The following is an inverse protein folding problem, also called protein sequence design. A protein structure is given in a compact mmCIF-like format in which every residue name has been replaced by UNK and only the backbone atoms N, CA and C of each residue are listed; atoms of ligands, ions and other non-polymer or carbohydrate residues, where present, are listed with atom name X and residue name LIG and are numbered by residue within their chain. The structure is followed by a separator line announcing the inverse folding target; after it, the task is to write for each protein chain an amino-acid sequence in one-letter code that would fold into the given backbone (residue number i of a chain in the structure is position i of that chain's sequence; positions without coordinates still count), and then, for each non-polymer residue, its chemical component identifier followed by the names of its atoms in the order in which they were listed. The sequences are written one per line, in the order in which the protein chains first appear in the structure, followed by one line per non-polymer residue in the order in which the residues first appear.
data_IF_868237750871
#
_entry.id   IF_868237750871
#
_cell.length_a   1.000
_cell.length_b   1.000
_cell.length_c   1.000
_cell.angle_alpha   90.00
_cell.angle_beta   90.00
_cell.angle_gamma   90.00
#
_symmetry.space_group_name_H-M   'P 1'
#
loop_
_entity.id
_entity.type
_entity.pdbx_description
1 polymer ?
#
# COMPACT_ATOMS: atom_id res chain seq x y z
N UNK A 1 -22.86 -52.33 34.53
CA UNK A 1 -21.65 -51.96 34.34
C UNK A 1 -22.13 -50.32 34.75
N UNK A 2 -20.94 -49.67 35.58
CA UNK A 2 -20.99 -48.39 35.89
C UNK A 2 -19.33 -48.46 34.60
N UNK A 3 -19.98 -46.78 34.06
CA UNK A 3 -18.69 -46.47 33.68
C UNK A 3 -18.41 -45.14 33.75
N UNK A 4 -17.07 -45.04 34.07
CA UNK A 4 -16.41 -43.51 35.00
C UNK A 4 -15.96 -43.16 34.06
N UNK A 5 -16.02 -42.08 33.09
CA UNK A 5 -15.46 -40.94 32.25
C UNK A 5 -14.23 -40.39 32.73
N UNK A 6 -13.20 -40.15 32.59
CA UNK A 6 -12.57 -38.60 33.05
C UNK A 6 -12.26 -37.85 31.85
N UNK A 7 -12.06 -36.96 32.43
CA UNK A 7 -11.48 -35.92 31.41
C UNK A 7 -10.33 -35.36 31.82
N UNK A 8 -8.71 -35.64 32.16
CA UNK A 8 -7.98 -34.11 32.01
C UNK A 8 -8.01 -32.92 31.28
N UNK A 9 -8.21 -31.78 32.27
CA UNK A 9 -7.06 -30.73 32.66
C UNK A 9 -7.01 -30.37 34.05
N UNK A 10 -5.92 -29.56 33.69
CA UNK A 10 -5.47 -29.29 34.79
C UNK A 10 -5.35 -29.67 36.45
N UNK A 11 -4.35 -29.95 37.73
CA UNK A 11 -4.40 -30.88 38.64
C UNK A 11 -5.21 -30.74 40.04
N UNK A 12 -6.44 -30.89 39.81
CA UNK A 12 -7.35 -30.32 41.07
C UNK A 12 -8.11 -31.91 41.05
N UNK A 13 -8.12 -32.23 41.74
CA UNK A 13 -9.10 -33.87 42.01
C UNK A 13 -9.95 -33.44 43.15
N UNK A 14 -10.99 -32.98 42.53
CA UNK A 14 -12.29 -33.44 43.27
C UNK A 14 -13.39 -34.47 43.26
N UNK A 15 -13.42 -35.37 44.91
CA UNK A 15 -14.31 -36.40 44.53
C UNK A 15 -15.78 -36.34 44.70
N UNK A 16 -16.29 -36.42 43.17
CA UNK A 16 -17.71 -35.91 42.92
C UNK A 16 -18.15 -37.93 43.67
N UNK A 17 -18.99 -37.91 44.72
CA UNK A 17 -19.86 -38.80 45.15
C UNK A 17 -21.17 -38.45 44.03
N UNK A 18 -20.49 -39.91 43.45
CA UNK A 18 -22.72 -40.33 43.00
C UNK A 18 -23.96 -39.13 42.66
N UNK A 19 -23.67 -38.63 41.68
CA UNK A 19 -25.00 -37.97 41.09
C UNK A 19 -25.11 -38.72 40.05
N UNK A 20 -26.12 -39.31 39.89
CA UNK A 20 -26.72 -40.21 39.30
C UNK A 20 -28.12 -38.90 37.98
N UNK A 21 -27.25 -38.72 37.07
CA UNK A 21 -27.69 -37.69 35.86
C UNK A 21 -28.83 -38.54 35.12
N UNK A 22 -29.88 -38.35 34.93
CA UNK A 22 -30.23 -39.20 33.49
C UNK A 22 -30.31 -38.75 32.31
N UNK A 23 -30.56 -39.41 31.47
CA UNK A 23 -30.32 -39.19 30.12
C UNK A 23 -30.63 -37.77 29.81
N UNK A 24 -31.66 -37.68 29.73
CA UNK A 24 -32.45 -36.21 29.80
C UNK A 24 -31.37 -34.92 30.19
N UNK A 25 -30.62 -35.13 31.06
CA UNK A 25 -29.90 -34.06 31.94
C UNK A 25 -28.65 -33.86 31.17
N UNK A 26 -27.75 -34.76 31.07
CA UNK A 26 -26.66 -35.61 30.31
C UNK A 26 -26.71 -34.36 28.83
N UNK A 27 -28.32 -34.91 28.40
CA UNK A 27 -28.17 -34.54 26.69
C UNK A 27 -28.87 -32.38 27.09
N UNK A 28 -29.19 -32.03 28.02
CA UNK A 28 -29.54 -31.12 28.48
C UNK A 28 -27.69 -30.16 28.50
N UNK A 29 -27.04 -30.79 29.33
CA UNK A 29 -25.70 -30.17 29.68
C UNK A 29 -24.95 -30.07 28.47
N UNK A 30 -24.56 -31.34 27.46
CA UNK A 30 -23.93 -31.05 26.24
C UNK A 30 -24.99 -30.37 25.40
N UNK A 31 -26.34 -29.92 25.40
CA UNK A 31 -26.73 -28.59 24.19
C UNK A 31 -26.06 -27.49 25.01
N UNK A 32 -25.67 -27.13 26.55
CA UNK A 32 -25.43 -26.14 27.23
C UNK A 32 -24.08 -25.99 27.16
N UNK A 33 -23.60 -26.87 27.19
CA UNK A 33 -22.17 -26.81 26.71
C UNK A 33 -21.80 -26.63 25.49
N UNK A 34 -22.22 -26.71 24.70
CA UNK A 34 -22.11 -26.87 23.17
C UNK A 34 -22.53 -25.15 22.79
N UNK A 35 -23.45 -24.58 23.30
CA UNK A 35 -23.76 -23.86 23.34
C UNK A 35 -22.87 -22.56 24.26
N UNK A 36 -22.12 -22.95 25.40
CA UNK A 36 -21.45 -22.44 25.62
C UNK A 36 -20.09 -22.40 24.62
N UNK A 37 -19.16 -23.54 24.38
CA UNK A 37 -18.45 -23.70 23.48
C UNK A 37 -18.71 -22.60 22.34
N UNK A 38 -20.07 -22.75 21.52
CA UNK A 38 -19.94 -22.44 20.85
C UNK A 38 -20.08 -20.81 20.98
N UNK A 39 -21.00 -19.62 22.33
CA UNK A 39 -20.56 -18.35 22.17
C UNK A 39 -19.01 -18.18 22.63
N UNK A 40 -18.57 -18.78 23.68
CA UNK A 40 -16.83 -18.66 23.27
C UNK A 40 -15.91 -18.80 22.28
N UNK A 41 -16.45 -19.59 21.00
CA UNK A 41 -15.89 -19.96 20.67
C UNK A 41 -16.15 -18.77 19.52
N UNK A 42 -17.28 -17.98 18.98
CA UNK A 42 -18.20 -16.79 18.45
C UNK A 42 -17.21 -15.58 18.82
N UNK A 43 -16.64 -15.43 20.57
CA UNK A 43 -15.93 -14.55 21.18
C UNK A 43 -14.56 -14.38 21.19
N UNK A 44 -14.21 -15.52 20.56
CA UNK A 44 -12.56 -15.72 20.07
C UNK A 44 -12.29 -15.53 18.99
N UNK A 45 -13.33 -15.93 17.73
CA UNK A 45 -13.43 -15.80 16.74
C UNK A 45 -13.10 -14.25 16.49
N UNK A 46 -14.13 -13.17 17.85
CA UNK A 46 -13.96 -11.88 17.26
C UNK A 46 -12.86 -11.41 17.50
N UNK A 47 -12.13 -11.59 18.53
CA UNK A 47 -11.11 -11.14 18.78
C UNK A 47 -9.88 -11.13 18.20
N UNK A 48 -9.48 -12.46 17.12
CA UNK A 48 -8.33 -12.61 16.19
C UNK A 48 -8.30 -12.09 15.22
N UNK A 49 -9.75 -11.48 14.45
CA UNK A 49 -9.90 -11.73 13.16
C UNK A 49 -10.28 -9.77 12.93
N UNK A 50 -10.24 -8.78 13.71
CA UNK A 50 -10.49 -7.35 13.16
C UNK A 50 -9.60 -6.68 12.23
N UNK A 51 -10.02 -6.22 11.03
CA UNK A 51 -8.77 -5.99 10.35
C UNK A 51 -8.90 -4.53 10.48
N UNK A 52 -10.00 -4.08 10.48
CA UNK A 52 -10.75 -2.16 10.22
C UNK A 52 -11.36 -2.30 11.49
N UNK A 53 -11.36 -0.67 11.99
CA UNK A 53 -12.68 -0.39 12.82
C UNK A 53 -12.77 0.83 13.10
N UNK A 54 -13.80 1.55 12.80
CA UNK A 54 -13.91 2.89 12.76
C UNK A 54 -15.34 3.82 13.74
N UNK A 55 -14.73 4.37 14.68
CA UNK A 55 -15.99 5.12 15.26
C UNK A 55 -15.36 6.47 16.08
N UNK A 56 -16.81 6.70 16.92
CA UNK A 56 -16.48 8.81 17.01
C UNK A 56 -15.77 8.48 18.15
N UNK A 57 -15.51 9.73 18.28
CA UNK A 57 -14.46 9.90 19.79
C UNK A 57 -15.52 10.61 20.57
N UNK A 58 -16.37 10.71 21.34
CA UNK A 58 -16.91 11.27 22.02
C UNK A 58 -16.63 11.86 23.41
N UNK A 59 -15.80 13.22 23.35
CA UNK A 59 -14.85 14.36 23.41
C UNK A 59 -15.42 14.78 24.71
N UNK A 60 -14.78 14.81 25.93
CA UNK A 60 -15.46 15.88 26.85
C UNK A 60 -14.10 16.48 26.93
N UNK A 61 -14.02 18.01 26.83
CA UNK A 61 -13.45 18.81 26.54
C UNK A 61 -11.79 18.73 27.38
N UNK A 62 -10.48 19.22 26.62
CA UNK A 62 -9.56 19.28 27.00
C UNK A 62 -8.43 18.50 27.82
N UNK A 63 -8.58 17.13 27.55
CA UNK A 63 -7.25 16.43 28.18
C UNK A 63 -6.81 15.47 27.28
N UNK A 64 -5.61 15.10 27.13
CA UNK A 64 -5.32 13.67 26.10
C UNK A 64 -6.48 12.67 26.82
N UNK A 65 -6.85 11.88 25.55
CA UNK A 65 -7.58 10.78 25.73
C UNK A 65 -6.89 9.92 25.83
N UNK A 66 -7.20 8.83 26.56
CA UNK A 66 -6.37 7.28 26.28
C UNK A 66 -7.59 6.29 26.10
N UNK A 67 -7.62 5.42 25.60
CA UNK A 67 -8.29 4.06 24.96
C UNK A 67 -7.88 2.76 24.45
N UNK A 68 -8.53 1.77 25.69
CA UNK A 68 -7.72 0.32 25.04
C UNK A 68 -8.80 0.11 23.84
N UNK A 69 -7.78 -0.45 22.46
CA UNK A 69 -8.58 -0.89 21.71
C UNK A 69 -9.06 -2.32 21.95
N UNK A 70 -9.90 -3.33 21.42
CA UNK A 70 -10.51 -4.28 21.40
C UNK A 70 -9.71 -5.40 20.58
N UNK A 71 -8.85 -5.25 19.69
CA UNK A 71 -8.05 -5.69 19.16
C UNK A 71 -6.73 -5.20 18.99
N UNK A 72 -5.54 -5.23 18.20
CA UNK A 72 -4.00 -4.61 18.14
C UNK A 72 -4.45 -3.99 16.72
N UNK A 73 -3.51 -2.83 16.95
CA UNK A 73 -3.78 -1.85 15.20
C UNK A 73 -2.51 -2.09 15.13
N UNK A 74 -1.83 -2.08 13.80
CA UNK A 74 -0.49 -1.47 12.86
C UNK A 74 -0.82 -0.17 12.51
N UNK A 75 -1.84 0.92 11.96
CA UNK A 75 -2.28 1.92 11.55
C UNK A 75 -3.18 2.76 12.44
N UNK A 76 -3.47 3.47 12.47
CA UNK A 76 -4.47 5.06 12.88
C UNK A 76 -4.80 6.07 11.86
N UNK A 77 -5.65 6.44 11.46
CA UNK A 77 -6.14 7.47 10.98
C UNK A 77 -7.24 8.29 11.66
N UNK A 78 -7.64 9.44 11.56
CA UNK A 78 -8.52 10.29 11.67
C UNK A 78 -9.94 10.77 10.56
N UNK A 79 -10.68 11.15 10.93
CA UNK A 79 -12.07 11.82 10.04
C UNK A 79 -12.79 12.16 10.39
N UNK A 80 -13.12 13.37 10.12
CA UNK A 80 -14.42 14.36 10.34
C UNK A 80 -14.96 14.79 9.70
N UNK A 81 -16.17 15.65 9.45
CA UNK A 81 -17.19 16.37 8.69
C UNK A 81 -16.90 17.40 8.97
N UNK A 82 -16.55 18.13 9.72
CA UNK A 82 -16.10 19.43 10.49
C UNK A 82 -14.49 20.24 10.46
N UNK A 83 -13.56 18.97 10.82
CA UNK A 83 -12.47 19.10 10.74
C UNK A 83 -11.66 18.78 9.10
N UNK A 84 -11.36 19.87 9.28
CA UNK A 84 -10.15 19.91 7.81
C UNK A 84 -8.35 19.46 7.95
N UNK A 85 -8.14 20.42 8.95
CA UNK A 85 -6.85 20.31 9.14
C UNK A 85 -6.68 19.46 10.43
N UNK A 86 -5.71 18.47 10.26
CA UNK A 86 -5.21 17.56 11.70
C UNK A 86 -4.39 17.54 12.02
N UNK A 87 -3.52 18.48 11.77
CA UNK A 87 -2.37 19.05 12.29
C UNK A 87 -2.07 19.13 13.45
N UNK A 88 -2.75 19.48 13.99
CA UNK A 88 -3.11 20.14 15.74
C UNK A 88 -3.43 18.76 16.39
N UNK A 89 -3.68 17.76 16.13
CA UNK A 89 -4.12 16.42 16.68
C UNK A 89 -2.69 15.61 16.67
N UNK A 90 -2.45 15.15 17.63
CA UNK A 90 -1.40 14.16 18.34
C UNK A 90 -1.37 13.36 18.70
N UNK A 91 -0.85 12.34 17.90
CA UNK A 91 -0.68 9.93 18.65
C UNK A 91 0.76 10.65 19.56
N UNK A 92 0.39 10.31 20.66
CA UNK A 92 1.27 10.40 21.58
C UNK A 92 1.87 8.61 21.75
N UNK A 93 2.77 8.43 21.20
CA UNK A 93 3.72 7.39 21.48
C UNK A 93 5.06 7.27 22.36
N UNK A 94 4.68 6.57 23.85
CA UNK A 94 5.18 6.31 24.34
C UNK A 94 6.25 8.00 24.93
N UNK A 95 7.56 8.51 24.75
CA UNK A 95 7.92 9.94 24.96
C UNK A 95 7.55 11.12 23.72
N UNK A 96 7.54 10.50 22.66
CA UNK A 96 6.99 11.49 21.11
C UNK A 96 5.58 11.35 20.92
N UNK A 97 5.44 12.58 20.40
CA UNK A 97 4.23 13.14 19.77
C UNK A 97 3.93 12.74 18.17
N UNK A 98 3.18 11.98 17.37
CA UNK A 98 3.32 12.26 15.95
C UNK A 98 2.01 12.87 15.80
N UNK A 99 1.73 14.22 15.29
CA UNK A 99 0.57 14.72 14.77
C UNK A 99 0.68 14.06 13.50
N UNK A 100 -0.90 14.46 13.34
CA UNK A 100 -1.66 13.49 11.98
C UNK A 100 -1.31 14.92 11.13
N UNK A 101 -1.19 14.30 9.72
CA UNK A 101 -1.42 14.99 8.18
C UNK A 101 -2.61 15.07 7.55
N UNK A 102 -3.19 15.84 6.93
CA UNK A 102 -4.27 15.75 6.60
C UNK A 102 -3.94 14.68 4.96
N UNK A 103 -5.19 13.93 4.55
CA UNK A 103 -4.61 12.97 3.75
C UNK A 103 -5.34 13.83 2.16
N UNK A 104 -4.42 14.15 1.44
CA UNK A 104 -4.62 15.01 0.43
C UNK A 104 -5.01 13.60 -0.94
N UNK A 105 -5.46 12.41 -0.66
CA UNK A 105 -6.04 11.71 -1.85
C UNK A 105 -7.50 11.53 -1.10
N UNK A 106 -8.17 12.17 -0.13
CA UNK A 106 -9.39 11.97 -0.19
C UNK A 106 -10.31 12.98 -0.90
N UNK A 107 -11.11 12.35 -2.01
CA UNK A 107 -11.94 13.24 -2.95
C UNK A 107 -12.95 13.50 -1.95
N UNK A 108 -13.16 13.50 -0.78
CA UNK A 108 -14.25 13.22 0.43
C UNK A 108 -15.78 12.87 -0.23
N UNK A 109 -15.73 12.03 -1.33
CA UNK A 109 -16.98 11.78 -1.19
C UNK A 109 -17.95 11.18 -0.32
N UNK A 110 -17.68 10.69 0.51
CA UNK A 110 -18.39 9.57 1.77
C UNK A 110 -18.42 11.25 2.54
N UNK A 111 -18.39 12.47 2.61
CA UNK A 111 -18.70 13.64 3.31
C UNK A 111 -17.50 14.08 4.28
N UNK A 112 -16.71 12.98 4.26
CA UNK A 112 -15.78 13.06 5.66
C UNK A 112 -14.25 13.49 4.92
N UNK A 113 -13.77 14.59 5.61
CA UNK A 113 -12.49 15.28 5.63
C UNK A 113 -11.49 14.02 6.89
N UNK A 114 -10.11 13.50 5.88
CA UNK A 114 -9.40 12.69 6.85
C UNK A 114 -8.18 13.25 6.71
N UNK A 115 -7.64 12.09 7.51
CA UNK A 115 -5.88 12.22 8.36
C UNK A 115 -5.08 11.89 7.69
N UNK A 116 -4.21 11.30 7.10
CA UNK A 116 -3.03 10.47 6.41
C UNK A 116 -2.79 9.29 7.60
N UNK A 117 -2.70 8.20 7.32
CA UNK A 117 -2.02 7.16 8.20
C UNK A 117 -0.71 7.21 8.73
N UNK A 118 -0.89 7.32 10.13
CA UNK A 118 0.02 7.20 11.19
C UNK A 118 0.56 5.45 10.99
N UNK A 119 1.74 4.97 10.73
CA UNK A 119 1.69 3.15 11.04
C UNK A 119 2.91 3.00 12.14
N UNK A 120 2.24 1.94 12.39
CA UNK A 120 3.38 1.65 13.74
C UNK A 120 4.45 0.63 13.18
N UNK A 121 5.34 0.65 14.30
CA UNK A 121 6.66 -0.39 13.72
C UNK A 121 5.77 -2.21 14.50
N UNK A 122 5.32 -1.80 15.58
CA UNK A 122 4.56 -3.40 15.82
C UNK A 122 3.23 -2.81 16.57
N UNK A 123 2.78 -4.06 16.29
CA UNK A 123 1.30 -3.66 16.70
C UNK A 123 0.91 -3.40 18.08
N UNK A 124 0.22 -2.46 18.30
CA UNK A 124 -0.70 -1.59 19.36
C UNK A 124 -1.91 -1.71 19.66
N UNK A 125 -2.13 -1.81 20.92
CA UNK A 125 -3.86 -2.09 21.64
C UNK A 125 -4.15 -0.85 22.27
N UNK A 126 -2.91 0.21 22.98
CA UNK A 126 -3.25 1.81 23.38
C UNK A 126 -3.79 3.07 22.46
N UNK A 127 -4.64 3.67 22.43
CA UNK A 127 -4.72 4.73 21.34
C UNK A 127 -4.78 6.45 22.54
N UNK A 128 -3.58 7.22 22.35
CA UNK A 128 -3.26 8.07 23.32
C UNK A 128 -3.28 9.52 22.12
N UNK A 129 -4.44 9.80 22.71
CA UNK A 129 -4.40 11.16 21.36
C UNK A 129 -4.24 12.22 22.29
N UNK A 130 -3.26 13.25 21.47
CA UNK A 130 -3.78 15.00 21.87
C UNK A 130 -4.81 15.61 21.27
N UNK A 131 -5.68 15.69 21.84
CA UNK A 131 -7.08 16.25 21.31
C UNK A 131 -7.19 18.25 21.63
N UNK A 132 -7.33 19.04 20.48
CA UNK A 132 -7.46 20.58 21.40
C UNK A 132 -8.52 20.35 21.80
N UNK A 133 -9.39 21.65 22.61
CA UNK A 133 -10.97 21.88 22.80
C UNK A 133 -11.45 21.77 21.76
N UNK A 134 -10.78 22.73 21.06
CA UNK A 134 -12.61 23.11 19.94
C UNK A 134 -12.44 21.79 18.57
N UNK A 135 -11.92 21.11 19.00
CA UNK A 135 -11.87 19.76 18.02
C UNK A 135 -13.04 19.17 18.18
N UNK A 136 -14.25 18.97 17.67
CA UNK A 136 -15.50 17.84 18.12
C UNK A 136 -15.87 17.08 16.88
N UNK A 137 -16.13 16.03 16.84
CA UNK A 137 -17.31 15.39 16.01
C UNK A 137 -15.55 15.01 14.92
N UNK A 138 -15.19 14.00 15.65
CA UNK A 138 -13.74 13.26 15.28
C UNK A 138 -14.14 11.98 15.54
N UNK A 139 -13.76 10.95 14.49
CA UNK A 139 -13.82 9.44 14.28
C UNK A 139 -12.15 9.32 14.21
N UNK A 140 -12.44 8.00 14.55
CA UNK A 140 -11.16 7.45 15.37
C UNK A 140 -11.04 6.13 14.00
N UNK A 141 -10.38 5.92 13.24
CA UNK A 141 -9.70 4.59 12.03
C UNK A 141 -8.96 4.00 12.76
N UNK A 142 -8.82 2.87 12.87
CA UNK A 142 -7.97 1.83 13.31
C UNK A 142 -7.68 0.65 12.37
N UNK A 143 -6.66 0.28 12.26
CA UNK A 143 -5.91 -0.56 10.73
C UNK A 143 -5.06 -1.64 11.46
N UNK A 144 -5.80 -2.82 11.22
CA UNK A 144 -4.54 -3.70 11.41
C UNK A 144 -4.36 -4.69 10.02
N UNK A 145 -2.93 -3.99 9.82
CA UNK A 145 -2.50 -4.69 8.08
C UNK A 145 -1.98 -5.96 8.58
N UNK A 146 -1.54 -6.53 9.81
CA UNK A 146 -1.02 -7.82 9.80
C UNK A 146 -1.60 -8.97 10.33
N UNK A 147 -2.42 -9.05 10.19
CA UNK A 147 -3.77 -10.15 9.90
C UNK A 147 -3.50 -10.94 10.95
N UNK A 148 -3.46 -12.16 10.20
CA UNK A 148 -3.52 -13.70 10.71
C UNK A 148 -1.62 -13.91 10.26
N UNK A 149 -0.92 -13.16 9.77
CA UNK A 149 0.32 -12.57 9.54
C UNK A 149 1.18 -12.27 9.78
N UNK A 150 1.79 -13.10 11.10
CA UNK A 150 2.88 -12.62 12.29
C UNK A 150 4.21 -12.16 11.59
N UNK A 151 4.79 -12.70 10.45
CA UNK A 151 6.54 -12.73 10.03
C UNK A 151 6.23 -13.13 8.42
N UNK A 152 6.57 -11.88 7.90
CA UNK A 152 6.51 -11.44 6.31
C UNK A 152 7.57 -10.08 6.33
N UNK A 153 8.88 -10.38 6.53
CA UNK A 153 9.56 -9.14 5.73
C UNK A 153 9.54 -9.70 4.34
N UNK A 154 9.14 -9.17 3.37
CA UNK A 154 9.83 -9.85 2.13
C UNK A 154 11.06 -9.55 1.64
N UNK A 155 12.07 -10.40 1.42
CA UNK A 155 13.22 -10.21 1.45
C UNK A 155 13.13 -8.93 0.42
N UNK A 156 14.57 -8.23 0.39
CA UNK A 156 14.96 -6.73 -0.24
C UNK A 156 15.10 -7.36 -1.86
N UNK A 157 14.27 -7.52 -2.56
CA UNK A 157 14.44 -6.98 -4.03
C UNK A 157 14.91 -6.08 -4.33
N UNK A 158 16.27 -5.83 -4.65
CA UNK A 158 16.77 -5.37 -5.48
C UNK A 158 15.91 -5.01 -6.57
N UNK A 159 15.56 -4.23 -7.15
CA UNK A 159 15.65 -3.85 -8.64
C UNK A 159 17.00 -3.96 -9.30
N UNK A 160 17.82 -4.91 -9.78
CA UNK A 160 18.55 -4.80 -10.36
C UNK A 160 18.27 -4.11 -11.73
N UNK A 161 18.70 -2.80 -12.08
CA UNK A 161 19.06 -2.42 -13.44
C UNK A 161 20.16 -3.56 -14.60
N UNK A 162 19.12 -4.29 -14.87
CA UNK A 162 19.59 -5.28 -15.57
C UNK A 162 19.61 -4.04 -17.15
N UNK A 163 20.66 -4.49 -18.11
CA UNK A 163 20.68 -3.39 -19.10
C UNK A 163 19.69 -4.12 -20.28
N UNK A 164 18.66 -4.97 -19.80
CA UNK A 164 17.37 -5.07 -20.96
C UNK A 164 16.19 -3.97 -20.55
N UNK A 165 16.99 -3.36 -19.45
CA UNK A 165 15.27 -2.18 -18.97
C UNK A 165 14.27 -3.08 -19.16
N UNK A 166 14.11 -4.80 -18.16
CA UNK A 166 13.48 -5.31 -17.76
C UNK A 166 12.78 -5.13 -16.21
N UNK A 167 11.74 -4.61 -16.01
CA UNK A 167 11.26 -4.98 -14.90
C UNK A 167 11.37 -6.09 -13.72
N UNK A 168 12.09 -6.36 -12.98
CA UNK A 168 12.46 -7.06 -11.91
C UNK A 168 12.05 -7.44 -10.44
N UNK A 169 11.77 -8.25 -9.66
CA UNK A 169 11.84 -7.89 -8.28
C UNK A 169 10.35 -7.06 -7.50
N UNK A 170 9.46 -6.73 -8.29
CA UNK A 170 8.60 -6.35 -8.04
C UNK A 170 7.60 -7.01 -7.04
N UNK A 171 7.41 -7.15 -5.85
CA UNK A 171 6.58 -7.99 -4.77
C UNK A 171 4.94 -7.95 -5.38
N UNK A 172 4.61 -9.33 -5.37
CA UNK A 172 3.39 -9.20 -6.14
C UNK A 172 2.30 -9.11 -5.09
N UNK A 173 1.10 -9.00 -5.38
CA UNK A 173 -0.33 -8.75 -4.57
C UNK A 173 -0.62 -10.25 -4.23
N UNK A 174 -0.28 -11.61 -4.85
CA UNK A 174 -0.46 -12.73 -3.98
C UNK A 174 0.94 -13.03 -2.66
N UNK A 175 1.87 -12.28 -2.75
CA UNK A 175 3.18 -11.97 -1.15
C UNK A 175 2.56 -11.09 -0.53
N UNK A 176 1.93 -9.78 -0.92
CA UNK A 176 2.08 -8.65 0.46
C UNK A 176 0.57 -8.58 1.08
N UNK A 177 -0.41 -9.25 0.04
CA UNK A 177 -1.91 -9.14 0.37
C UNK A 177 -2.46 -10.59 1.12
N UNK A 178 -1.61 -11.60 0.68
CA UNK A 178 -2.33 -12.92 1.71
C UNK A 178 -2.70 -12.47 3.08
N UNK A 179 -4.07 -13.17 2.76
CA UNK A 179 -4.79 -12.69 4.35
C UNK A 179 -6.07 -11.82 4.48
N UNK A 180 -5.56 -10.64 3.71
CA UNK A 180 -6.47 -9.78 3.21
C UNK A 180 -7.73 -9.89 2.40
N UNK A 181 -8.59 -9.13 2.29
CA UNK A 181 -10.14 -9.48 1.98
C UNK A 181 -9.45 -9.32 0.35
N UNK A 182 -10.00 -10.06 -0.78
CA UNK A 182 -10.23 -9.66 -2.22
C UNK A 182 -10.45 -8.58 -2.56
N UNK A 183 -10.12 -7.94 -3.55
CA UNK A 183 -10.60 -6.31 -4.52
C UNK A 183 -11.74 -6.59 -5.04
N UNK A 184 -13.09 -6.02 -5.29
CA UNK A 184 -14.20 -6.25 -5.46
C UNK A 184 -14.66 -5.30 -7.09
N UNK A 185 -14.04 -5.47 -7.75
CA UNK A 185 -14.43 -4.77 -9.14
C UNK A 185 -14.21 -5.64 -10.13
N UNK A 186 -15.04 -4.71 -10.75
CA UNK A 186 -14.51 -5.41 -13.23
C UNK A 186 -13.29 -4.64 -13.23
N UNK A 187 -12.30 -5.31 -13.72
CA UNK A 187 -10.98 -4.89 -14.16
C UNK A 187 -11.05 -4.12 -15.59
N UNK A 188 -10.78 -2.97 -15.55
CA UNK A 188 -10.45 -2.19 -17.01
C UNK A 188 -9.22 -1.79 -17.24
N UNK A 189 -9.20 -2.38 -18.44
CA UNK A 189 -7.96 -1.66 -19.29
C UNK A 189 -7.59 -0.37 -19.55
N UNK A 190 -6.07 0.37 -19.96
CA UNK A 190 -6.30 1.34 -20.15
C UNK A 190 -4.76 1.31 -21.15
N UNK A 191 -4.48 2.03 -22.10
CA UNK A 191 -3.16 2.18 -22.52
C UNK A 191 -2.56 3.28 -21.25
N UNK A 192 -1.02 3.39 -21.36
CA UNK A 192 -0.51 4.22 -20.61
C UNK A 192 0.01 5.56 -21.17
N UNK A 193 -0.09 6.74 -21.13
CA UNK A 193 0.36 7.80 -21.99
C UNK A 193 1.13 9.06 -21.08
N UNK A 194 0.65 8.66 -19.71
CA UNK A 194 1.33 9.43 -18.78
C UNK A 194 1.59 8.67 -17.31
N UNK A 195 2.87 8.74 -16.87
CA UNK A 195 3.04 8.49 -15.42
C UNK A 195 3.01 9.09 -14.17
N UNK A 196 1.91 9.09 -13.81
CA UNK A 196 1.65 9.89 -12.26
C UNK A 196 2.44 9.52 -10.85
N UNK A 197 3.26 10.58 -10.68
CA UNK A 197 4.20 9.93 -9.18
C UNK A 197 3.16 10.85 -8.23
N UNK A 198 3.25 9.90 -7.39
CA UNK A 198 2.10 10.59 -6.04
C UNK A 198 3.19 10.10 -4.48
N UNK A 199 2.60 10.78 -3.67
CA UNK A 199 2.88 10.18 -2.33
C UNK A 199 2.18 9.76 -1.62
N UNK A 200 2.31 8.75 -0.65
CA UNK A 200 1.70 8.38 0.04
C UNK A 200 0.59 8.92 1.38
N UNK A 201 1.66 10.77 1.58
CA UNK A 201 1.56 11.46 2.81
C UNK A 201 1.38 10.73 4.21
N UNK A 202 1.92 9.63 4.05
CA UNK A 202 1.92 8.51 5.33
C UNK A 202 3.23 8.99 6.36
N UNK A 203 3.64 8.21 7.29
CA UNK A 203 4.46 8.31 8.15
C UNK A 203 5.62 8.07 7.35
N UNK A 204 6.66 8.67 7.73
CA UNK A 204 8.07 8.90 7.40
C UNK A 204 9.45 7.57 8.54
N UNK A 205 8.45 7.29 9.60
CA UNK A 205 9.68 6.48 9.99
C UNK A 205 9.43 5.46 10.45
N UNK A 206 7.98 4.73 9.26
CA UNK A 206 7.54 3.44 8.29
C UNK A 206 8.98 2.57 8.46
N UNK A 207 9.48 1.52 9.10
CA UNK A 207 10.77 0.26 8.62
C UNK A 207 9.97 -1.14 8.02
N UNK A 208 8.88 -0.83 8.59
CA UNK A 208 7.96 -2.26 7.78
C UNK A 208 6.92 -1.62 6.56
N UNK A 209 7.67 -1.30 5.26
CA UNK A 209 7.40 -1.12 4.29
C UNK A 209 5.68 -2.07 4.15
N UNK A 210 6.30 -3.58 3.41
CA UNK A 210 4.84 -4.81 3.52
C UNK A 210 3.73 -4.24 4.28
N UNK A 211 3.66 -3.74 5.75
CA UNK A 211 2.91 -3.71 6.83
C UNK A 211 2.34 -2.31 6.43
N UNK A 212 3.26 -1.36 5.89
CA UNK A 212 2.47 0.21 5.56
C UNK A 212 1.49 -0.17 4.27
N UNK A 213 1.99 -0.96 3.08
CA UNK A 213 1.33 -1.51 2.04
C UNK A 213 -0.39 -1.89 2.34
N UNK A 214 -0.13 -2.86 3.23
CA UNK A 214 -1.11 -3.55 4.00
C UNK A 214 -1.99 -2.65 4.50
N UNK A 215 -1.61 -1.94 5.16
CA UNK A 215 -2.40 -0.74 6.13
C UNK A 215 -2.93 -0.08 5.23
N UNK A 216 -2.21 0.48 3.90
CA UNK A 216 -2.76 1.56 2.89
C UNK A 216 -4.21 0.64 1.93
N UNK A 217 -4.08 -0.26 2.06
CA UNK A 217 -5.10 -1.13 1.19
C UNK A 217 -6.05 -1.34 1.84
N UNK A 218 -6.10 -1.41 3.39
CA UNK A 218 -7.76 -1.52 4.24
C UNK A 218 -8.04 -0.65 4.61
N UNK A 219 -6.98 0.56 4.35
CA UNK A 219 -7.83 2.09 4.16
C UNK A 219 -8.54 2.87 3.47
N UNK A 220 -7.74 1.95 2.15
CA UNK A 220 -8.75 2.34 0.79
C UNK A 220 -9.88 1.31 0.70
N UNK A 221 -9.96 0.19 1.13
CA UNK A 221 -11.16 -0.98 0.71
C UNK A 221 -12.12 -1.18 1.50
N UNK A 222 -11.73 -0.82 3.58
CA UNK A 222 -12.50 -1.20 4.13
C UNK A 222 -13.23 0.68 4.70
N UNK A 223 -12.20 1.83 4.90
CA UNK A 223 -12.70 2.84 4.96
C UNK A 223 -13.25 3.60 4.22
N UNK A 224 -12.50 4.05 2.90
CA UNK A 224 -12.81 4.99 1.82
C UNK A 224 -13.86 4.15 0.91
N UNK A 225 -14.30 2.68 1.43
CA UNK A 225 -15.01 1.75 0.25
C UNK A 225 -14.43 1.56 -0.91
N UNK A 226 -13.04 1.93 -1.50
CA UNK A 226 -12.43 1.73 -2.62
C UNK A 226 -12.57 0.23 -3.01
N UNK A 227 -12.92 0.20 -4.21
CA UNK A 227 -12.97 -1.41 -4.25
C UNK A 227 -11.85 -2.17 -4.49
N UNK A 228 -10.25 -1.19 -4.54
CA UNK A 228 -9.03 -1.84 -4.56
C UNK A 228 -7.88 -0.78 -4.01
N UNK A 229 -6.39 -1.01 -3.69
CA UNK A 229 -5.52 -0.17 -4.06
C UNK A 229 -6.03 0.87 -5.10
N UNK A 230 -5.14 2.23 -5.05
CA UNK A 230 -6.09 3.48 -5.98
C UNK A 230 -4.51 2.67 -7.20
N UNK A 231 -3.47 2.98 -6.88
CA UNK A 231 -1.73 2.92 -7.45
C UNK A 231 -2.20 1.53 -8.29
N UNK A 232 -1.02 2.09 -9.39
CA UNK A 232 -1.08 0.76 -10.16
C UNK A 232 0.43 0.11 -9.86
N UNK A 233 1.19 0.81 -8.96
CA UNK A 233 2.68 0.47 -8.07
C UNK A 233 3.07 1.83 -6.75
N UNK A 234 3.78 0.90 -6.21
CA UNK A 234 3.72 1.74 -4.78
C UNK A 234 5.41 1.48 -4.89
N UNK A 235 6.39 2.67 -4.26
CA UNK A 235 7.49 2.33 -4.03
C UNK A 235 8.07 2.87 -2.80
N UNK A 236 8.35 1.92 -2.13
CA UNK A 236 9.22 2.13 -0.63
C UNK A 236 10.49 2.98 -0.45
N UNK A 237 10.41 3.67 0.67
CA UNK A 237 12.14 4.46 0.78
C UNK A 237 13.46 4.04 0.98
N UNK A 238 13.50 1.92 0.86
CA UNK A 238 14.44 0.84 0.61
C UNK A 238 14.14 0.58 -1.01
N UNK A 239 13.18 1.53 -1.67
CA UNK A 239 13.66 0.89 -3.09
C UNK A 239 12.91 -0.43 -3.49
N UNK A 240 12.39 -0.70 -2.47
CA UNK A 240 10.88 -1.92 -2.34
C UNK A 240 10.04 -1.89 -3.52
N UNK A 241 9.45 -2.36 -4.91
CA UNK A 241 8.32 -1.93 -5.55
C UNK A 241 6.97 -2.88 -4.97
N UNK A 242 6.32 -2.41 -5.12
CA UNK A 242 4.90 -3.45 -5.00
C UNK A 242 3.70 -3.14 -5.88
N UNK A 243 3.59 -4.11 -6.16
CA UNK A 243 2.25 -4.26 -7.66
C UNK A 243 1.31 -4.09 -6.62
N UNK A 244 0.55 -2.63 -6.94
CA UNK A 244 -0.96 -2.37 -6.34
C UNK A 244 -1.74 -2.86 -7.04
N UNK A 245 -2.67 -1.88 -7.52
CA UNK A 245 -3.93 -2.06 -7.88
C UNK A 245 -3.96 -3.45 -8.36
N UNK A 246 -4.94 -4.69 -8.44
CA UNK A 246 -5.10 -6.40 -9.20
C UNK A 246 -5.52 -6.18 -10.25
N UNK A 247 -4.48 -6.30 -11.30
CA UNK A 247 -5.16 -6.54 -12.82
C UNK A 247 -5.83 -8.00 -12.87
N UNK A 248 -5.99 -8.52 -11.81
CA UNK A 248 -6.14 -10.46 -12.17
C UNK A 248 -5.65 -11.00 -13.24
N UNK A 249 -5.98 -11.38 -14.02
CA UNK A 249 -4.70 -11.74 -15.38
C UNK A 249 -4.58 -11.10 -16.40
N UNK A 250 -4.48 -9.83 -16.25
CA UNK A 250 -4.20 -9.10 -17.67
C UNK A 250 -2.86 -8.07 -17.05
N UNK A 251 -1.88 -7.57 -17.70
CA UNK A 251 -0.87 -6.78 -17.42
C UNK A 251 -1.11 -5.44 -16.42
N UNK A 252 -0.31 -5.69 -15.64
CA UNK A 252 -0.08 -4.78 -14.02
C UNK A 252 -0.02 -3.03 -14.33
N UNK A 253 0.46 -2.63 -15.64
CA UNK A 253 0.76 -1.66 -15.93
C UNK A 253 -0.08 -1.11 -16.93
N UNK A 254 -0.93 -1.64 -17.17
CA UNK A 254 -2.35 -1.39 -18.12
C UNK A 254 -3.69 -1.52 -17.53
N UNK A 255 -4.02 -1.85 -16.13
CA UNK A 255 -5.41 -1.62 -15.13
C UNK A 255 -5.37 -0.57 -14.79
N UNK A 256 -6.40 0.38 -15.08
CA UNK A 256 -6.88 0.86 -14.80
C UNK A 256 -6.39 2.00 -13.27
N UNK A 257 -5.85 2.74 -13.09
CA UNK A 257 -6.06 3.04 -11.37
C UNK A 257 -7.26 4.30 -10.82
N UNK A 258 -6.93 4.47 -9.59
CA UNK A 258 -8.05 5.28 -8.98
C UNK A 258 -6.99 6.24 -7.76
N UNK A 259 -6.52 6.92 -9.11
CA UNK A 259 -5.26 7.52 -8.63
C UNK A 259 -5.19 8.97 -8.75
N UNK A 260 -6.13 10.05 -10.32
CA UNK A 260 -6.04 10.48 -10.55
C UNK A 260 -7.02 11.59 -10.80
N UNK A 261 -8.00 11.64 -9.59
CA UNK A 261 -9.17 12.70 -9.76
C UNK A 261 -10.22 12.57 -10.93
N UNK A 262 -10.74 11.05 -10.72
CA UNK A 262 -11.81 10.15 -11.45
C UNK A 262 -11.24 10.48 -12.90
N UNK A 263 -10.06 10.89 -12.86
CA UNK A 263 -9.99 11.03 -14.83
C UNK A 263 -8.76 10.01 -14.85
N UNK A 264 -8.92 8.66 -15.03
CA UNK A 264 -7.53 7.85 -14.23
C UNK A 264 -6.89 6.92 -15.93
N UNK A 265 -7.82 7.08 -16.93
CA UNK A 265 -7.75 6.31 -18.61
C UNK A 265 -6.13 7.45 -18.80
N UNK A 266 -5.72 6.30 -19.57
CA UNK A 266 -4.06 7.08 -20.17
C UNK A 266 -3.18 7.22 -18.86
N UNK A 267 -3.31 6.69 -18.07
CA UNK A 267 -2.14 7.11 -16.84
C UNK A 267 -1.80 5.58 -16.13
N UNK A 268 -0.45 5.43 -15.48
CA UNK A 268 -0.25 4.81 -14.59
C UNK A 268 -0.06 5.15 -13.57
N UNK A 269 -0.57 4.91 -12.03
CA UNK A 269 -0.43 5.47 -10.69
C UNK A 269 0.88 5.02 -10.50
N UNK A 270 1.93 5.95 -9.63
CA UNK A 270 3.41 5.01 -8.96
C UNK A 270 2.68 6.04 -7.63
N UNK A 271 2.67 5.36 -6.27
CA UNK A 271 2.53 6.02 -5.15
C UNK A 271 4.21 5.68 -4.51
N UNK A 272 5.07 6.39 -4.06
CA UNK A 272 5.81 6.91 -3.34
C UNK A 272 5.44 6.94 -1.38
N UNK A 273 5.99 5.80 -0.86
CA UNK A 273 5.75 5.68 0.39
C UNK A 273 6.38 6.56 1.52
N UNK A 274 5.26 7.80 2.27
CA UNK A 274 5.94 8.27 3.01
C UNK A 274 5.33 9.86 2.65
N UNK A 275 6.21 10.90 3.21
CA UNK A 275 5.64 12.35 2.85
C UNK A 275 6.78 13.04 2.86
N UNK A 276 6.67 13.69 1.29
CA UNK A 276 7.73 14.16 0.65
C UNK A 276 7.74 15.98 0.44
N UNK A 277 6.18 16.33 1.25
CA UNK A 277 5.70 17.91 1.80
C UNK A 277 7.65 18.23 3.01
N UNK A 278 7.83 17.05 3.89
CA UNK A 278 8.45 17.14 5.15
C UNK A 278 9.63 16.52 5.17
N UNK A 279 10.43 15.91 4.10
CA UNK A 279 11.55 15.23 4.13
C UNK A 279 11.79 14.87 2.47
N UNK A 280 13.41 14.64 2.42
CA UNK A 280 13.60 14.62 0.89
C UNK A 280 13.53 12.78 0.90
N UNK A 281 13.29 12.44 -0.49
CA UNK A 281 13.18 11.01 -0.95
C UNK A 281 14.44 10.52 -0.69
N UNK A 282 14.62 9.23 -0.77
CA UNK A 282 15.80 8.20 -0.07
C UNK A 282 16.27 8.27 -1.86
N UNK A 283 17.47 7.84 -1.75
CA UNK A 283 18.23 7.46 -3.63
C UNK A 283 17.54 6.35 -3.58
N UNK A 284 17.86 5.32 -2.92
CA UNK A 284 16.93 4.08 -3.34
C UNK A 284 16.07 3.80 -4.06
N UNK A 285 15.07 4.91 -3.04
CA UNK A 285 13.48 5.06 -3.67
C UNK A 285 13.50 5.33 -4.95
N UNK A 286 14.11 6.96 -5.60
CA UNK A 286 14.59 7.81 -7.12
C UNK A 286 14.91 6.60 -7.76
N UNK A 287 15.83 5.77 -7.35
CA UNK A 287 16.58 5.05 -8.42
C UNK A 287 15.46 3.29 -8.68
N UNK A 288 14.67 3.43 -7.76
CA UNK A 288 14.01 2.51 -7.83
C UNK A 288 12.29 2.93 -8.77
N UNK A 289 12.10 4.11 -8.74
CA UNK A 289 10.94 4.94 -9.53
C UNK A 289 11.73 5.06 -10.82
N UNK A 290 12.83 5.78 -10.74
CA UNK A 290 13.33 5.57 -12.67
C UNK A 290 13.13 4.69 -13.14
N UNK A 291 13.62 3.29 -12.40
CA UNK A 291 14.01 2.41 -13.53
C UNK A 291 12.82 1.65 -13.72
N UNK A 292 11.92 1.99 -12.96
CA UNK A 292 10.07 1.31 -13.07
C UNK A 292 9.82 2.31 -14.09
N UNK A 293 9.68 3.59 -14.39
CA UNK A 293 9.61 4.47 -15.26
C UNK A 293 10.55 4.19 -16.71
N UNK A 294 11.07 3.89 -16.52
CA UNK A 294 12.40 3.70 -17.89
C UNK A 294 11.97 2.09 -18.43
N UNK A 295 11.41 1.20 -17.53
CA UNK A 295 11.03 -0.06 -18.59
C UNK A 295 9.44 0.23 -19.14
N UNK A 296 8.88 1.34 -18.10
CA UNK A 296 7.31 1.18 -18.95
C UNK A 296 7.60 1.99 -20.42
N UNK A 297 8.58 3.17 -20.10
CA UNK A 297 8.59 4.13 -21.01
C UNK A 297 9.06 3.07 -22.35
N UNK A 298 10.26 2.06 -22.25
CA UNK A 298 11.10 1.98 -23.16
C UNK A 298 9.85 0.68 -23.49
N UNK A 299 9.19 -0.13 -22.64
CA UNK A 299 7.90 -0.97 -23.32
C UNK A 299 7.03 -0.41 -24.78
N UNK A 300 6.93 1.21 -23.84
CA UNK A 300 5.64 1.30 -24.73
C UNK A 300 6.13 2.24 -25.55
N UNK A 301 7.41 3.13 -25.73
CA UNK A 301 8.12 3.61 -26.68
C UNK A 301 7.83 5.36 -26.20
N UNK A 302 7.65 5.89 -25.27
CA UNK A 302 7.25 6.91 -24.48
C UNK A 302 8.03 7.74 -24.68
N UNK A 303 7.81 8.96 -24.66
CA UNK A 303 8.75 10.56 -25.22
C UNK A 303 8.63 11.23 -23.67
N UNK A 304 9.78 10.67 -22.91
CA UNK A 304 9.73 10.81 -21.21
C UNK A 304 10.14 12.35 -20.97
N UNK A 305 10.58 12.69 -21.75
CA UNK A 305 10.88 14.69 -21.97
C UNK A 305 9.90 15.43 -22.73
N UNK A 306 8.63 14.62 -23.12
CA UNK A 306 7.41 15.28 -23.40
C UNK A 306 6.24 15.71 -22.52
N UNK A 307 5.19 16.39 -23.05
CA UNK A 307 3.80 15.77 -22.73
C UNK A 307 3.03 15.14 -23.53
N UNK A 308 1.96 14.81 -23.14
CA UNK A 308 0.96 14.10 -23.68
C UNK A 308 -0.71 14.63 -23.18
N UNK A 309 -1.38 15.01 -23.84
CA UNK A 309 -2.30 15.19 -23.35
C UNK A 309 -3.81 14.46 -22.55
N UNK A 310 -4.20 14.94 -21.71
CA UNK A 310 -4.67 14.36 -20.42
C UNK A 310 -5.99 15.11 -20.77
N UNK A 311 -7.52 15.24 -19.72
CA UNK A 311 -8.56 16.06 -20.21
C UNK A 311 -8.04 16.50 -18.34
N UNK A 312 -7.60 16.52 -17.93
CA UNK A 312 -6.82 17.21 -16.38
C UNK A 312 -6.21 18.37 -17.00
N UNK A 313 -5.18 18.22 -17.47
CA UNK A 313 -4.27 19.35 -18.56
C UNK A 313 -3.69 18.49 -19.60
N UNK A 314 -3.88 19.18 -20.72
CA UNK A 314 -3.81 19.57 -22.04
C UNK A 314 -2.55 19.11 -22.44
N UNK A 315 -1.46 19.61 -22.11
CA UNK A 315 -0.09 19.74 -21.71
C UNK A 315 0.89 18.80 -20.40
N UNK A 316 0.35 17.81 -19.98
CA UNK A 316 0.81 16.98 -18.78
C UNK A 316 1.78 16.14 -19.19
N UNK A 317 2.80 16.49 -18.55
CA UNK A 317 4.17 15.65 -18.70
C UNK A 317 4.18 14.46 -19.11
N UNK A 318 4.45 13.54 -20.13
CA UNK A 318 4.56 12.11 -20.10
C UNK A 318 5.03 11.30 -18.64
N UNK A 319 6.22 12.38 -17.72
CA UNK A 319 6.16 11.94 -16.14
C UNK A 319 5.53 12.93 -15.55
N UNK A 320 4.51 12.85 -14.61
CA UNK A 320 4.18 14.45 -14.13
C UNK A 320 3.90 14.03 -12.42
N UNK A 321 3.73 15.18 -11.87
CA UNK A 321 3.64 15.07 -9.91
C UNK A 321 1.84 15.03 -10.12
N UNK A 322 1.01 14.28 -8.89
CA UNK A 322 -0.22 14.94 -9.28
C UNK A 322 -1.27 15.29 -9.03
N UNK A 323 0.22 16.65 -8.11
CA UNK A 323 -0.35 18.03 -8.51
C UNK A 323 -0.82 18.34 -10.06
N UNK A 324 -0.08 17.91 -10.89
CA UNK A 324 0.22 18.65 -12.49
C UNK A 324 -1.18 19.20 -12.89
N UNK A 325 -2.36 17.76 -12.23
CA UNK A 325 -3.83 17.27 -12.84
C UNK A 325 -4.57 17.32 -11.93
N UNK A 326 -4.24 17.49 -10.58
CA UNK A 326 -5.28 17.68 -9.48
C UNK A 326 -4.78 18.81 -8.15
N UNK A 327 -5.85 19.09 -7.62
CA UNK A 327 -5.41 19.69 -6.38
C UNK A 327 -5.32 19.81 -5.32
N UNK A 328 -3.63 19.09 -5.52
CA UNK A 328 -3.32 18.65 -3.92
C UNK A 328 -2.35 18.79 -3.86
N UNK A 329 -1.19 18.98 -2.57
CA UNK A 329 0.46 18.54 -2.29
C UNK A 329 0.94 17.84 -3.26
N UNK A 330 0.51 16.28 -3.26
CA UNK A 330 1.03 15.07 -3.84
C UNK A 330 1.91 15.62 -5.08
N UNK A 331 3.43 15.04 -5.34
CA UNK A 331 3.99 14.03 -4.49
C UNK A 331 4.36 14.51 -3.68
N UNK A 332 4.11 16.01 -2.86
CA UNK A 332 5.57 16.45 -2.17
C UNK A 332 6.15 17.55 -2.68
N UNK A 333 6.79 18.48 -1.98
CA UNK A 333 7.94 19.85 -2.50
C UNK A 333 8.85 18.82 -3.44
N UNK A 334 9.79 17.85 -2.36
CA UNK A 334 10.93 17.24 -2.46
C UNK A 334 10.78 16.33 -3.84
N UNK A 335 9.39 15.39 -3.91
CA UNK A 335 9.78 14.92 -4.92
C UNK A 335 9.65 15.89 -6.32
N UNK A 336 8.67 17.31 -6.23
CA UNK A 336 8.05 17.24 -7.59
C UNK A 336 9.39 18.37 -8.15
N UNK A 337 10.30 18.97 -6.92
CA UNK A 337 11.09 19.76 -7.38
C UNK A 337 12.43 18.88 -8.56
N UNK A 338 12.74 17.42 -7.91
CA UNK A 338 13.13 16.64 -9.00
C UNK A 338 12.30 15.94 -9.98
N UNK A 339 11.62 16.03 -10.49
CA UNK A 339 10.64 15.56 -11.42
C UNK A 339 11.57 16.00 -12.81
N UNK A 340 11.75 17.22 -12.76
CA UNK A 340 13.11 17.32 -14.02
C UNK A 340 14.09 16.31 -14.05
N UNK A 341 15.02 16.08 -13.29
CA UNK A 341 16.19 15.58 -12.86
C UNK A 341 15.59 14.14 -13.20
N UNK A 342 14.38 13.50 -12.89
CA UNK A 342 14.11 12.09 -13.07
C UNK A 342 14.08 12.11 -14.02
N UNK A 343 13.16 13.23 -15.58
CA UNK A 343 12.86 13.06 -16.93
C UNK A 343 14.77 12.60 -17.38
N UNK A 344 15.46 13.51 -17.41
CA UNK A 344 16.24 13.50 -17.41
C UNK A 344 17.65 11.77 -17.38
N UNK A 345 17.48 11.60 -16.30
CA UNK A 345 17.71 9.86 -15.92
C UNK A 345 16.67 9.03 -16.49
N UNK A 346 15.80 9.32 -16.44
CA UNK A 346 15.32 8.19 -17.34
C UNK A 346 15.49 8.32 -19.07
N UNK A 347 15.26 9.23 -19.51
CA UNK A 347 15.64 9.38 -20.67
C UNK A 347 17.26 8.54 -21.36
N UNK A 348 18.40 9.14 -19.92
CA UNK A 348 19.62 8.94 -19.95
C UNK A 348 19.61 6.83 -20.23
N UNK A 349 18.68 6.20 -19.40
CA UNK A 349 18.47 5.13 -19.12
C UNK A 349 18.07 4.43 -20.31
N UNK A 350 17.25 5.14 -20.98
CA UNK A 350 16.34 5.00 -22.36
C UNK A 350 17.39 4.59 -23.08
N UNK A 351 18.58 5.40 -23.35
CA UNK A 351 19.32 5.45 -23.79
C UNK A 351 20.74 4.15 -24.06
N UNK A 352 20.74 3.68 -22.85
CA UNK A 352 21.53 2.38 -22.51
C UNK A 352 21.03 0.91 -22.64
N UNK A 353 19.54 1.20 -22.38
CA UNK A 353 18.54 0.05 -23.23
C UNK A 353 18.23 0.18 -24.63
N UNK A 354 18.39 0.63 -25.46
CA UNK A 354 18.61 0.69 -26.75
C UNK A 354 19.72 0.34 -27.52
N UNK A 355 20.92 0.70 -27.20
CA UNK A 355 22.06 0.10 -27.44
C UNK A 355 22.28 -1.29 -27.26
N UNK A 356 21.88 -1.73 -25.68
CA UNK A 356 22.01 -3.02 -25.41
C UNK A 356 21.13 -4.10 -26.33
N UNK A 357 20.18 -3.59 -26.75
CA UNK A 357 19.09 -4.51 -27.72
C UNK A 357 19.55 -4.51 -29.19
N UNK A 358 20.25 -3.41 -29.51
CA UNK A 358 20.92 -3.31 -30.64
C UNK A 358 21.95 -4.25 -30.98
N UNK A 359 22.32 -5.62 -30.53
CA UNK A 359 23.58 -6.57 -31.13
C UNK A 359 22.98 -7.69 -31.64
N UNK A 360 22.19 -7.51 -32.53
CA UNK A 360 22.23 -8.46 -33.56
C UNK A 360 21.33 -8.27 -34.54
N UNK A 361 21.90 -7.93 -35.54
CA UNK A 361 21.89 -8.15 -36.85
C UNK A 361 22.25 -7.05 -37.94
N UNK A 362 23.00 -6.71 -38.21
CA UNK A 362 23.66 -6.15 -39.84
C UNK A 362 24.62 -7.18 -40.39
N UNK A 363 23.94 -8.44 -40.56
CA UNK A 363 24.90 -9.21 -41.17
C UNK A 363 24.83 -8.60 -43.15
N UNK A 364 25.43 -8.00 -43.01
CA UNK A 364 25.26 -7.24 -44.64
C UNK A 364 26.48 -8.32 -45.18
N UNK A 365 26.00 -9.35 -46.18
CA UNK A 365 26.66 -9.77 -46.77
C UNK A 365 26.81 -8.82 -48.34
N UNK A 366 27.26 -8.57 -48.78
CA UNK A 366 27.60 -8.24 -50.16
C UNK A 366 29.05 -8.80 -51.06
N UNK A 367 28.33 -9.43 -51.98
CA UNK A 367 28.74 -10.39 -52.73
C UNK A 367 30.38 -9.89 -53.69
N UNK A 368 31.37 -11.09 -53.88
CA UNK A 368 32.18 -11.35 -55.01
C UNK A 368 32.72 -9.69 -55.84
N UNK A 369 33.78 -9.54 -56.09
CA UNK A 369 34.87 -10.51 -57.04
C UNK A 369 35.57 -9.83 -58.28
N UNK A 370 36.76 -10.58 -58.70
CA UNK A 370 37.41 -10.66 -59.28
C UNK A 370 38.20 -8.84 -59.29
N UNK A 371 39.62 -9.08 -58.89
CA UNK A 371 40.57 -9.73 -60.09
C UNK A 371 41.61 -9.13 -60.45
N UNK A 372 43.00 -9.12 -60.44
CA UNK A 372 43.95 -9.01 -61.28
C UNK A 372 45.72 -9.01 -60.67
N UNK A 373 45.97 -10.23 -60.96
CA UNK A 373 47.91 -10.11 -61.21
C UNK A 373 48.12 -9.31 -61.96
N UNK A 374 49.49 -8.65 -61.09
CA UNK A 374 50.94 -8.13 -62.27
C UNK A 374 51.05 -6.78 -61.06
N UNK A 375 52.21 -6.86 -60.83
CA UNK A 375 53.59 -7.18 -61.46
C UNK A 375 54.14 -6.11 -61.13
N UNK A 376 55.37 -6.04 -60.64
CA UNK A 376 56.54 -4.96 -61.27
C UNK A 376 57.53 -4.79 -60.01
N UNK A 377 58.40 -5.37 -59.82
CA UNK A 377 60.12 -4.90 -59.27
C UNK A 377 60.34 -3.62 -60.13
N UNK A 378 61.35 -3.00 -59.12
CA UNK A 378 61.77 -1.96 -59.78
C UNK A 378 62.27 -0.47 -58.71
#
# INVERSE_FOLDING_TARGET
MAYSVYFMFNSIYFPLRDLYLSVSQLSYMRKVFTLFINIISIQLQAQEGNIHTSFPLNNDANQRMIQESNFSFTAIALKSKEIRDFSSIGFINSADTIYFNNDLHSDNADGYFHSSLIHFEQAIKSIDLYIPSEVQDLNVVLINGSGEYSDFSPRKTIMNQSSDCELSGVVQQSEWRVGLPEPSYTRIFTDTGNMIVHHSAGSNNTIDFTQAVRDIYIYHTQENGWSDIGYNYLVAPNGTVYAGRDPAGGEQDQVMGAHFCGSNSNTMGICLMGNYETIEPTSELLESLESLISWKAFKDDLPVLESKFHPLNPELGVIAGHRDGCSTLCPGDNVYLKLQEIRENVNSQLVICRDDNGGVGDGGEDDGGEGDDDGGDG
#
